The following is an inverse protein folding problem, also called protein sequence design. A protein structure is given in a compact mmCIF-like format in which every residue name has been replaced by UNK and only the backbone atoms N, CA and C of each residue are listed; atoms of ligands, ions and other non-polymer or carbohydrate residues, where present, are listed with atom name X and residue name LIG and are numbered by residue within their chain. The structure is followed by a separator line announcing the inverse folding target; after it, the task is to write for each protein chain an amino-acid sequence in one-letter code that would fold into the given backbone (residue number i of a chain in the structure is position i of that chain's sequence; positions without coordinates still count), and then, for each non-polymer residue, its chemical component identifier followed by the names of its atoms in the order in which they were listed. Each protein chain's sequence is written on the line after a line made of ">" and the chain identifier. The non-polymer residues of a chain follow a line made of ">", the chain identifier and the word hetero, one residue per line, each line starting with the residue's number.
data_IF_090852546833
#
_entry.id   IF_090852546833
#
_cell.length_a   1.000
_cell.length_b   1.000
_cell.length_c   1.000
_cell.angle_alpha   90.00
_cell.angle_beta   90.00
_cell.angle_gamma   90.00
#
_symmetry.space_group_name_H-M   'P 1'
#
loop_
_entity.id
_entity.type
_entity.pdbx_description
1 polymer ?
#
# COMPACT_ATOMS: atom_id res chain seq x y z
N UNK A 1 13.96 1.02 -0.05
CA UNK A 1 13.41 0.43 -0.79
C UNK A 1 12.72 -0.93 -0.05
N UNK A 2 11.31 -0.99 0.24
CA UNK A 2 10.91 -2.38 0.71
C UNK A 2 9.88 -3.23 0.03
N UNK A 3 10.06 -4.43 -0.24
CA UNK A 3 9.18 -5.45 -0.88
C UNK A 3 8.19 -6.20 -0.01
N UNK A 4 7.24 -6.34 -0.33
CA UNK A 4 6.00 -6.88 0.51
C UNK A 4 5.35 -8.15 -0.68
N UNK A 5 5.17 -9.08 -0.69
CA UNK A 5 4.32 -10.12 -1.09
C UNK A 5 3.07 -10.78 0.02
N UNK A 6 1.82 -10.39 -0.25
CA UNK A 6 1.13 -11.12 0.15
C UNK A 6 0.09 -12.34 -0.63
N UNK A 7 -0.38 -12.61 -0.43
CA UNK A 7 -1.53 -14.16 -0.87
C UNK A 7 -2.54 -14.14 -0.18
N UNK A 8 -3.83 -14.15 -0.47
CA UNK A 8 -5.41 -14.10 0.34
C UNK A 8 -5.90 -15.43 -0.55
N UNK A 9 -7.04 -15.62 -0.07
CA UNK A 9 -8.57 -16.55 -0.87
C UNK A 9 -9.07 -16.48 0.03
N UNK A 10 -10.34 -16.07 -0.64
CA UNK A 10 -11.86 -15.95 -0.29
C UNK A 10 -12.55 -16.81 -1.08
N UNK A 11 -13.57 -17.63 -0.41
CA UNK A 11 -14.66 -18.58 -0.20
C UNK A 11 -16.06 -18.54 -0.31
N UNK A 12 -16.61 -18.08 -1.09
CA UNK A 12 -18.45 -18.30 -0.49
C UNK A 12 -19.37 -18.61 -1.35
N UNK A 13 -20.52 -19.44 -0.80
CA UNK A 13 -21.61 -19.83 -1.76
C UNK A 13 -21.09 -20.37 -2.99
N UNK A 14 -20.28 -21.69 -3.18
CA UNK A 14 -20.11 -22.09 -3.59
C UNK A 14 -18.64 -21.37 -4.89
N UNK A 15 -18.42 -20.16 -5.00
CA UNK A 15 -17.61 -19.19 -5.32
C UNK A 15 -16.23 -19.19 -4.37
N UNK A 16 -15.05 -19.05 -5.11
CA UNK A 16 -14.04 -18.88 -4.32
C UNK A 16 -12.93 -18.31 -5.75
N UNK A 17 -12.21 -16.93 -5.06
CA UNK A 17 -10.47 -16.55 -6.02
C UNK A 17 -9.66 -16.53 -5.28
N UNK A 18 -8.20 -16.60 -5.37
CA UNK A 18 -7.11 -16.05 -4.73
C UNK A 18 -6.55 -15.03 -5.48
N UNK A 19 -5.74 -14.47 -4.54
CA UNK A 19 -5.51 -13.17 -4.84
C UNK A 19 -3.95 -13.19 -4.55
N UNK A 20 -2.48 -12.84 -5.18
CA UNK A 20 -1.52 -12.77 -4.85
C UNK A 20 -1.47 -11.17 -5.24
N UNK A 21 -0.73 -9.82 -4.13
CA UNK A 21 -0.05 -8.70 -4.55
C UNK A 21 1.39 -9.03 -3.88
N UNK A 22 1.86 -8.41 -5.12
CA UNK A 22 3.52 -7.87 -4.85
C UNK A 22 3.75 -6.30 -4.68
N UNK A 23 4.04 -5.86 -3.63
CA UNK A 23 3.99 -4.57 -3.69
C UNK A 23 5.78 -3.72 -3.26
N UNK A 24 5.78 -3.16 -4.23
CA UNK A 24 6.95 -2.59 -3.89
C UNK A 24 6.94 -0.69 -3.15
N UNK A 25 7.52 -0.64 -2.21
CA UNK A 25 7.54 0.65 -1.64
C UNK A 25 8.68 1.58 -1.16
N UNK A 26 8.72 2.64 -1.97
CA UNK A 26 10.24 3.49 -1.82
C UNK A 26 9.27 4.63 -0.99
N UNK A 27 10.39 5.17 -0.30
CA UNK A 27 10.32 6.58 0.22
C UNK A 27 11.53 7.34 -0.20
N UNK A 28 11.22 8.89 -0.86
CA UNK A 28 12.82 9.59 -1.11
C UNK A 28 12.70 10.86 -0.18
N UNK A 29 13.25 10.81 0.85
CA UNK A 29 13.60 12.09 1.41
C UNK A 29 14.05 13.41 1.06
N UNK A 30 13.45 14.23 0.20
CA UNK A 30 13.72 15.58 -0.88
C UNK A 30 14.54 16.26 0.06
N UNK A 31 13.91 16.76 1.13
CA UNK A 31 14.91 17.62 1.81
C UNK A 31 14.75 17.30 4.14
N UNK A 32 14.98 17.93 4.64
CA UNK A 32 15.28 17.95 6.28
C UNK A 32 13.11 17.99 6.77
N UNK A 33 12.29 18.06 5.40
CA UNK A 33 11.03 18.62 6.18
C UNK A 33 10.50 18.02 4.93
N UNK A 34 10.62 17.23 3.55
CA UNK A 34 9.84 16.62 2.86
C UNK A 34 10.61 15.30 2.47
N UNK A 35 9.53 14.64 2.59
CA UNK A 35 9.09 13.18 1.81
C UNK A 35 8.35 12.99 1.05
N UNK A 36 9.09 11.74 -0.07
CA UNK A 36 7.39 11.65 -1.09
C UNK A 36 7.73 9.75 -0.61
N UNK A 37 6.59 9.41 -0.55
CA UNK A 37 6.61 8.16 -0.98
C UNK A 37 5.66 7.24 -1.55
N UNK A 38 5.78 6.49 -2.35
CA UNK A 38 4.84 5.67 -3.60
C UNK A 38 5.02 4.14 -3.58
N UNK A 39 4.01 3.62 -3.31
CA UNK A 39 3.69 2.24 -2.93
C UNK A 39 3.02 1.91 -4.68
N UNK A 40 3.98 1.20 -4.98
CA UNK A 40 3.83 0.59 -6.15
C UNK A 40 3.48 -1.54 -6.25
N UNK A 41 1.80 -1.64 -6.69
CA UNK A 41 1.26 -3.02 -6.39
C UNK A 41 0.98 -3.80 -7.35
N UNK A 42 1.45 -4.78 -7.98
CA UNK A 42 1.30 -5.58 -9.01
C UNK A 42 0.35 -6.55 -8.12
N UNK A 43 -0.92 -7.09 -8.74
CA UNK A 43 -2.35 -7.87 -8.34
C UNK A 43 -2.34 -8.60 -9.63
N UNK A 44 -2.24 -10.14 -9.20
CA UNK A 44 -2.53 -11.20 -9.95
C UNK A 44 -3.85 -11.74 -9.42
N UNK A 45 -4.54 -12.55 -10.02
CA UNK A 45 -5.77 -13.82 -9.23
C UNK A 45 -5.46 -15.02 -10.32
N UNK A 46 -4.56 -15.96 -9.34
CA UNK A 46 -4.03 -17.34 -10.25
C UNK A 46 -5.57 -17.81 -10.37
N UNK A 47 -6.57 -18.38 -9.45
CA UNK A 47 -7.44 -19.02 -9.53
C UNK A 47 -8.24 -18.07 -9.26
N UNK A 48 -9.98 -18.19 -9.61
CA UNK A 48 -11.21 -17.53 -9.55
C UNK A 48 -12.15 -18.44 -10.08
N UNK A 49 -12.82 -18.55 -9.43
CA UNK A 49 -14.48 -19.40 -10.31
C UNK A 49 -15.66 -18.35 -10.29
N UNK A 50 -15.00 -17.11 -10.12
CA UNK A 50 -16.20 -16.05 -10.77
C UNK A 50 -16.08 -15.34 -12.49
N UNK A 51 -15.33 -16.41 -12.63
CA UNK A 51 -14.75 -16.68 -14.72
C UNK A 51 -13.65 -15.63 -14.84
N UNK A 52 -12.96 -15.74 -15.68
CA UNK A 52 -12.02 -15.05 -16.49
C UNK A 52 -11.80 -13.77 -16.37
N UNK A 53 -13.26 -13.07 -16.80
CA UNK A 53 -13.57 -11.39 -16.87
C UNK A 53 -13.13 -11.13 -15.68
N UNK A 54 -13.80 -11.37 -14.57
CA UNK A 54 -13.50 -11.12 -12.81
C UNK A 54 -11.81 -10.66 -12.68
N UNK A 55 -11.11 -12.20 -12.98
CA UNK A 55 -9.56 -12.37 -12.65
C UNK A 55 -9.04 -11.27 -13.75
N UNK A 56 -9.14 -10.74 -15.05
CA UNK A 56 -8.69 -10.08 -15.88
C UNK A 56 -8.85 -8.18 -15.59
N UNK A 57 -10.06 -8.21 -14.60
CA UNK A 57 -10.55 -6.62 -14.45
C UNK A 57 -9.76 -6.55 -13.13
N UNK A 58 -9.19 -7.70 -12.14
CA UNK A 58 -8.38 -7.36 -10.78
C UNK A 58 -6.76 -7.26 -10.99
N UNK A 59 -6.52 -8.03 -12.28
CA UNK A 59 -5.33 -8.07 -12.42
C UNK A 59 -4.88 -6.86 -13.04
N UNK A 60 -3.69 -6.36 -12.49
CA UNK A 60 -2.99 -5.36 -13.08
C UNK A 60 -1.70 -4.15 -12.24
N UNK A 61 -1.08 -3.23 -12.37
CA UNK A 61 -0.36 -2.60 -11.36
C UNK A 61 -1.51 -1.46 -10.86
N UNK A 62 -1.11 -0.93 -9.59
CA UNK A 62 -1.74 -0.13 -8.93
C UNK A 62 -0.94 0.89 -8.26
N UNK A 63 -0.93 1.90 -8.45
CA UNK A 63 -0.44 3.26 -7.58
C UNK A 63 -1.43 2.87 -6.27
N UNK A 64 -0.88 2.36 -5.11
CA UNK A 64 -1.53 1.94 -3.83
C UNK A 64 -1.26 2.91 -2.92
N UNK A 65 -0.25 3.81 -2.55
CA UNK A 65 -0.24 5.09 -2.41
C UNK A 65 0.47 5.94 -2.76
N UNK A 66 0.40 6.90 -3.07
CA UNK A 66 1.50 8.26 -3.58
C UNK A 66 1.37 9.69 -2.33
N UNK A 67 2.11 9.26 -1.76
CA UNK A 67 2.06 10.78 -0.56
C UNK A 67 3.07 11.47 -0.67
N UNK A 68 3.14 12.96 -0.54
CA UNK A 68 3.89 14.26 -0.16
C UNK A 68 3.53 14.23 1.57
N UNK A 69 4.90 14.50 2.20
CA UNK A 69 4.78 14.79 3.78
C UNK A 69 5.94 16.04 3.51
N UNK A 70 5.16 17.10 4.00
CA UNK A 70 5.65 18.20 4.77
C UNK A 70 5.34 18.53 5.88
N UNK A 71 6.87 19.24 6.70
CA UNK A 71 6.78 19.41 8.28
C UNK A 71 6.62 21.13 7.93
N UNK A 72 6.17 21.64 8.28
CA UNK A 72 5.62 23.54 8.33
C UNK A 72 6.47 23.46 9.46
N UNK A 73 6.70 22.91 10.50
CA UNK A 73 7.55 23.42 12.13
C UNK A 73 7.58 22.15 12.84
N UNK A 74 8.32 22.10 14.23
CA UNK A 74 8.27 21.35 15.18
C UNK A 74 7.00 20.33 15.09
N UNK A 75 6.02 21.09 15.24
CA UNK A 75 4.67 20.82 15.80
C UNK A 75 3.37 20.77 15.07
N UNK A 76 4.14 21.05 13.64
CA UNK A 76 3.06 21.28 12.35
C UNK A 76 3.51 20.35 11.21
N UNK A 77 2.62 19.31 10.88
CA UNK A 77 3.10 18.64 9.29
C UNK A 77 1.53 18.93 8.64
N UNK A 78 1.83 18.62 6.96
CA UNK A 78 0.70 18.29 6.55
C UNK A 78 1.33 17.07 5.49
N UNK A 79 0.40 16.22 4.97
CA UNK A 79 0.33 14.82 4.75
C UNK A 79 -0.63 15.03 3.71
N UNK A 80 -0.36 14.90 1.94
CA UNK A 80 -1.33 14.73 0.92
C UNK A 80 -1.34 13.69 -0.04
N UNK A 81 -1.96 12.55 0.31
CA UNK A 81 -2.11 11.01 -0.18
C UNK A 81 -3.21 10.99 -0.65
N UNK A 82 -2.71 10.26 -1.80
CA UNK A 82 -3.82 9.90 -3.01
C UNK A 82 -3.55 7.76 -2.80
N UNK A 83 -4.36 7.74 -2.98
CA UNK A 83 -4.65 5.84 -3.02
C UNK A 83 -5.41 5.14 -4.17
N UNK A 84 -4.85 4.51 -4.60
CA UNK A 84 -5.70 3.28 -5.35
C UNK A 84 -5.98 2.42 -5.23
N UNK A 85 -7.39 1.77 -4.53
CA UNK A 85 -7.58 0.30 -4.10
C UNK A 85 -8.45 -0.36 -5.14
N UNK A 86 -7.27 -1.36 -5.68
CA UNK A 86 -8.48 -2.43 -6.42
C UNK A 86 -10.04 -2.90 -6.35
N UNK A 87 -10.73 -1.82 -7.35
CA UNK A 87 -12.63 -2.70 -7.36
C UNK A 87 -12.66 -4.04 -7.26
N UNK A 88 -13.29 -4.77 -6.07
CA UNK A 88 -13.28 -6.21 -5.45
C UNK A 88 -12.38 -6.44 -4.28
N UNK A 89 -11.75 -5.61 -3.71
CA UNK A 89 -10.95 -5.47 -2.18
C UNK A 89 -12.16 -5.11 -1.10
N UNK A 90 -13.83 -4.41 -1.59
CA UNK A 90 -14.43 -4.46 -0.69
C UNK A 90 -14.81 -4.97 0.63
N UNK A 91 -14.81 -6.38 0.57
CA UNK A 91 -15.47 -6.99 1.68
C UNK A 91 -14.11 -7.40 2.53
N UNK A 92 -13.39 -6.25 3.08
CA UNK A 92 -12.28 -6.87 4.02
C UNK A 92 -11.69 -5.58 4.76
N UNK A 93 -12.43 -4.67 5.54
CA UNK A 93 -12.24 -3.76 6.35
C UNK A 93 -10.79 -4.32 6.99
N UNK A 94 -11.19 -5.57 7.33
CA UNK A 94 -10.15 -6.70 8.58
C UNK A 94 -8.63 -6.78 8.10
N UNK A 95 -8.12 -6.46 6.42
CA UNK A 95 -7.17 -6.90 6.21
C UNK A 95 -5.75 -5.57 6.25
N UNK A 96 -6.09 -5.26 7.29
CA UNK A 96 -5.67 -4.19 7.79
C UNK A 96 -4.06 -4.07 7.94
N UNK A 97 -3.45 -5.60 7.46
CA UNK A 97 -2.21 -5.79 7.55
C UNK A 97 -0.98 -5.76 6.64
N UNK A 98 -2.07 -5.33 5.23
CA UNK A 98 -1.15 -5.34 4.06
C UNK A 98 -1.06 -3.84 3.77
N UNK A 99 -1.50 -3.20 3.45
CA UNK A 99 -1.30 -1.46 3.77
C UNK A 99 -0.94 -1.13 4.98
N UNK A 100 -0.72 -1.36 6.45
CA UNK A 100 -0.16 -0.61 7.55
C UNK A 100 1.44 -1.13 6.77
N UNK A 101 2.15 -0.21 6.47
CA UNK A 101 3.32 -0.26 5.69
C UNK A 101 3.52 0.46 7.04
N UNK A 102 4.68 -0.14 7.77
CA UNK A 102 5.42 0.42 8.96
C UNK A 102 6.21 1.48 8.85
N UNK A 103 6.06 2.04 8.14
CA UNK A 103 6.09 3.74 7.83
C UNK A 103 6.10 4.43 8.64
N UNK A 104 4.65 4.34 8.82
CA UNK A 104 3.99 4.89 10.04
C UNK A 104 4.45 4.74 11.53
N UNK A 105 4.66 3.48 11.73
CA UNK A 105 5.31 2.60 13.40
C UNK A 105 6.23 3.11 13.20
N UNK A 106 7.48 3.17 12.22
CA UNK A 106 8.79 3.13 12.51
C UNK A 106 8.79 4.79 11.78
N UNK A 107 9.40 5.85 12.55
CA UNK A 107 10.20 6.47 12.59
C UNK A 107 10.19 7.64 11.54
N UNK A 108 9.55 8.45 11.35
CA UNK A 108 9.26 9.46 10.67
C UNK A 108 8.78 10.70 11.72
N UNK A 109 8.52 10.25 13.09
CA UNK A 109 8.28 11.08 14.31
C UNK A 109 9.43 10.62 15.65
N UNK A 110 10.14 9.35 15.26
CA UNK A 110 11.49 9.42 16.53
C UNK A 110 12.22 10.43 16.34
N UNK A 111 12.90 11.00 16.97
CA UNK A 111 13.81 11.60 17.08
C UNK A 111 15.16 11.46 16.12
N UNK A 112 15.58 10.11 15.90
CA UNK A 112 16.21 9.39 14.46
C UNK A 112 16.24 9.63 13.39
N UNK A 113 15.35 10.58 12.82
CA UNK A 113 15.03 10.77 11.19
C UNK A 113 15.63 12.21 10.76
N UNK A 114 15.87 12.71 11.90
CA UNK A 114 16.26 14.38 12.07
C UNK A 114 17.31 14.88 12.97
N UNK A 115 17.87 13.44 13.75
CA UNK A 115 18.97 14.07 14.81
C UNK A 115 20.05 12.88 13.90
N UNK A 116 20.76 13.02 13.03
CA UNK A 116 21.84 12.85 12.67
C UNK A 116 23.26 13.59 13.06
N UNK A 117 23.73 13.99 14.92
CA UNK A 117 24.65 14.00 14.76
C UNK A 117 26.17 13.16 14.95
#
# INVERSE_FOLDING_TARGET
>A
MNHSVGMSYTSGGGYGYALGVYTNSMMYKFSDNINIQADVSLVNSPYSSLGNDFSKQINGIYITKAALNYKISDNTNLSIQYRQLPTGYGYGNYYNGFYNNSFWNNSFWSNDAFNER
#
